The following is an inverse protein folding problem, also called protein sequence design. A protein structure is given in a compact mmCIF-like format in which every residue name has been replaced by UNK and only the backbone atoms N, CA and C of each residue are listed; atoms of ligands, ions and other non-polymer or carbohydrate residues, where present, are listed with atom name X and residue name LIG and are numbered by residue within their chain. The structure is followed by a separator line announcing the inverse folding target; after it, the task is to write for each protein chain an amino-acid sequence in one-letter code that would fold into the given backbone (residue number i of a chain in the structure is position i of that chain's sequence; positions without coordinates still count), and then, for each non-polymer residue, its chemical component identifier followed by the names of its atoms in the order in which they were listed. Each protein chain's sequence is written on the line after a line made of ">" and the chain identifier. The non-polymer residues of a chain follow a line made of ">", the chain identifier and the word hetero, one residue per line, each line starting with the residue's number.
data_IF_537300473287
#
_entry.id   IF_537300473287
#
_cell.length_a   1.000
_cell.length_b   1.000
_cell.length_c   1.000
_cell.angle_alpha   90.00
_cell.angle_beta   90.00
_cell.angle_gamma   90.00
#
_symmetry.space_group_name_H-M   'P 1'
#
loop_
_entity.id
_entity.type
_entity.pdbx_description
1 polymer ?
#
# COMPACT_ATOMS: atom_id res chain seq x y z
N UNK A 1 -32.72 -2.76 9.81
CA UNK A 1 -31.89 -3.51 10.09
C UNK A 1 -31.07 -4.10 8.94
N UNK A 2 -31.32 -4.28 7.46
CA UNK A 2 -30.30 -4.98 6.78
C UNK A 2 -29.49 -3.81 5.75
N UNK A 3 -29.94 -2.66 6.36
CA UNK A 3 -28.88 -1.51 5.93
C UNK A 3 -27.08 -1.07 6.43
N UNK A 4 -27.64 -1.61 8.27
CA UNK A 4 -26.64 -1.36 8.73
C UNK A 4 -25.75 -2.45 8.70
N UNK A 5 -26.05 -3.39 8.25
CA UNK A 5 -25.43 -4.90 8.46
C UNK A 5 -24.61 -4.65 7.00
N UNK A 6 -25.21 -4.25 5.90
CA UNK A 6 -24.51 -3.80 4.52
C UNK A 6 -23.13 -2.76 4.51
N UNK A 7 -23.55 -1.70 5.61
CA UNK A 7 -22.78 -0.91 5.56
C UNK A 7 -21.28 -1.70 6.40
N UNK A 8 -21.59 -1.89 7.47
CA UNK A 8 -20.33 -2.66 8.40
C UNK A 8 -19.72 -3.68 7.48
N UNK A 9 -19.92 -4.29 6.49
CA UNK A 9 -19.62 -5.13 5.72
C UNK A 9 -18.77 -4.64 4.27
N UNK A 10 -19.06 -3.31 4.52
CA UNK A 10 -18.38 -2.83 2.91
C UNK A 10 -17.49 -1.95 3.70
N UNK A 11 -17.60 -1.61 4.91
CA UNK A 11 -16.39 -0.76 5.49
C UNK A 11 -15.26 -2.22 5.88
N UNK A 12 -15.62 -3.28 6.53
CA UNK A 12 -14.88 -4.40 6.70
C UNK A 12 -14.09 -4.63 5.68
N UNK A 13 -14.56 -4.77 4.76
CA UNK A 13 -14.01 -5.37 3.25
C UNK A 13 -13.04 -3.72 2.36
N UNK A 14 -13.30 -2.89 2.53
CA UNK A 14 -12.40 -1.29 2.53
C UNK A 14 -11.41 -1.38 3.07
N UNK A 15 -11.52 -2.01 4.52
CA UNK A 15 -10.55 -1.87 5.66
C UNK A 15 -9.40 -3.02 5.13
N UNK A 16 -9.86 -4.32 4.70
CA UNK A 16 -9.16 -5.49 4.23
C UNK A 16 -8.01 -5.09 3.05
N UNK A 17 -8.97 -4.16 2.07
CA UNK A 17 -7.87 -3.99 0.77
C UNK A 17 -6.99 -2.93 1.68
N UNK A 18 -7.15 -2.02 2.12
CA UNK A 18 -6.35 -1.07 2.38
C UNK A 18 -5.34 -1.54 3.75
N UNK A 19 -5.64 -2.27 4.76
CA UNK A 19 -4.41 -2.71 5.63
C UNK A 19 -3.17 -3.56 3.96
N UNK A 20 -3.68 -4.00 3.46
CA UNK A 20 -2.50 -4.89 2.46
C UNK A 20 -1.52 -3.45 1.94
N UNK A 21 -1.61 -2.98 1.45
CA UNK A 21 -0.73 -1.85 1.22
C UNK A 21 0.17 -0.82 2.15
N UNK A 22 -1.13 -0.56 3.32
CA UNK A 22 -0.47 -0.41 5.39
C UNK A 22 1.32 -1.03 5.08
N UNK A 23 0.56 -2.88 5.25
CA UNK A 23 1.67 -4.17 5.69
C UNK A 23 2.40 -3.95 4.87
N UNK A 24 3.11 -3.67 3.58
CA UNK A 24 3.42 -3.87 2.34
C UNK A 24 4.87 -2.58 2.54
N UNK A 25 4.01 -1.32 2.77
CA UNK A 25 4.92 0.35 3.35
C UNK A 25 5.18 -0.06 4.50
N UNK A 26 5.12 -0.46 5.70
CA UNK A 26 5.07 -1.14 6.88
C UNK A 26 6.74 -1.70 6.94
N UNK A 27 6.65 -3.38 5.81
CA UNK A 27 7.33 -4.48 6.63
C UNK A 27 8.72 -4.37 5.25
N UNK A 28 7.93 -3.67 4.12
CA UNK A 28 8.65 -3.85 2.98
C UNK A 28 9.79 -2.87 2.67
N UNK A 29 9.25 -1.59 2.77
CA UNK A 29 9.51 -0.18 2.56
C UNK A 29 10.14 0.78 4.02
N UNK A 30 10.03 -0.59 5.22
CA UNK A 30 10.77 -0.05 6.38
C UNK A 30 9.82 1.42 7.11
N UNK A 31 8.66 1.79 6.82
CA UNK A 31 8.03 3.12 7.31
C UNK A 31 7.41 2.75 8.63
N UNK A 32 8.09 2.80 9.47
CA UNK A 32 7.63 2.28 10.79
C UNK A 32 6.97 3.45 11.78
N UNK A 33 8.13 5.14 11.61
CA UNK A 33 8.29 5.75 12.85
C UNK A 33 8.24 6.94 11.29
N UNK A 34 7.14 7.63 11.62
CA UNK A 34 7.14 9.08 11.30
C UNK A 34 8.07 10.55 11.64
N UNK A 35 8.90 11.11 11.14
CA UNK A 35 9.37 12.17 11.81
C UNK A 35 8.53 13.72 11.78
N UNK A 36 8.21 14.11 12.88
CA UNK A 36 7.25 15.40 13.12
C UNK A 36 8.14 16.93 12.34
N UNK A 37 9.45 16.51 12.24
CA UNK A 37 9.82 17.71 11.49
C UNK A 37 9.98 17.45 9.86
N UNK A 38 9.60 18.80 9.51
CA UNK A 38 9.37 18.68 8.01
C UNK A 38 8.01 17.60 7.38
N UNK A 39 6.95 18.18 8.15
CA UNK A 39 5.66 17.29 7.61
C UNK A 39 5.51 17.41 5.78
N UNK A 40 5.36 18.63 5.11
CA UNK A 40 5.44 18.46 3.64
C UNK A 40 6.62 17.33 3.17
N UNK A 41 7.45 17.42 3.41
CA UNK A 41 8.56 16.23 2.54
C UNK A 41 8.14 14.74 3.47
N UNK A 42 7.73 14.83 4.60
CA UNK A 42 7.24 13.51 5.12
C UNK A 42 6.03 12.70 4.07
N UNK A 43 4.95 13.88 4.26
CA UNK A 43 3.82 13.58 2.96
C UNK A 43 4.46 13.39 1.62
N UNK A 44 5.24 14.11 1.19
CA UNK A 44 5.69 13.62 0.03
C UNK A 44 6.32 12.06 -0.39
N UNK A 45 7.05 11.54 0.88
CA UNK A 45 7.69 10.17 1.04
C UNK A 45 6.66 9.34 0.82
N UNK A 46 5.33 9.90 1.73
CA UNK A 46 4.10 8.50 2.25
C UNK A 46 3.79 8.56 0.62
N UNK A 47 3.20 9.83 -0.07
CA UNK A 47 2.75 9.64 -1.51
C UNK A 47 3.49 8.29 -2.49
N UNK A 48 5.13 8.76 -2.39
CA UNK A 48 6.04 8.46 -3.27
C UNK A 48 5.52 6.27 -2.74
N UNK A 49 5.86 6.27 -1.48
CA UNK A 49 5.43 4.55 -1.10
C UNK A 49 4.45 3.95 -1.00
N UNK A 50 3.44 4.55 -1.19
CA UNK A 50 1.86 4.12 -1.83
C UNK A 50 1.88 3.96 -3.49
N UNK A 51 2.50 4.76 -4.12
CA UNK A 51 2.57 4.36 -5.52
C UNK A 51 3.76 3.31 -6.01
N UNK A 52 4.78 3.00 -5.20
CA UNK A 52 5.80 2.18 -4.99
C UNK A 52 5.00 0.63 -4.55
N UNK A 53 4.06 0.91 -3.60
CA UNK A 53 3.38 -0.55 -3.26
C UNK A 53 2.86 -1.09 -4.64
N UNK A 54 1.46 -0.21 -5.07
CA UNK A 54 1.12 -0.83 -6.52
C UNK A 54 1.88 -1.03 -7.23
N UNK A 55 3.36 -1.00 -7.18
CA UNK A 55 3.78 -1.20 -8.48
C UNK A 55 4.74 -2.60 -7.94
N UNK A 56 5.18 -2.79 -6.52
CA UNK A 56 5.45 -3.69 -5.72
C UNK A 56 4.15 -5.45 -5.55
N UNK A 57 2.55 -4.50 -5.61
CA UNK A 57 1.58 -5.49 -6.00
C UNK A 57 1.47 -6.49 -7.41
N UNK A 58 2.07 -5.31 -8.31
CA UNK A 58 1.41 -5.67 -9.69
C UNK A 58 2.79 -6.13 -10.21
N UNK A 59 4.15 -6.55 -9.60
CA UNK A 59 5.12 -7.19 -9.50
C UNK A 59 5.19 -8.65 -10.35
N UNK A 60 4.42 -9.59 -10.05
CA UNK A 60 4.13 -10.69 -10.65
C UNK A 60 3.51 -10.76 -12.23
N UNK A 61 2.79 -10.13 -12.21
CA UNK A 61 2.25 -9.55 -13.65
C UNK A 61 3.09 -8.66 -14.57
N UNK A 62 4.11 -7.70 -14.42
CA UNK A 62 5.28 -7.25 -14.62
C UNK A 62 6.54 -7.61 -14.83
N UNK A 63 6.83 -8.68 -13.93
CA UNK A 63 7.74 -9.44 -14.26
C UNK A 63 7.73 -10.64 -15.79
N UNK A 64 7.03 -11.18 -15.84
CA UNK A 64 7.02 -11.41 -17.23
C UNK A 64 7.23 -11.03 -18.76
N UNK A 65 6.85 -9.88 -18.25
CA UNK A 65 7.19 -8.31 -19.62
C UNK A 65 8.90 -7.91 -19.18
N UNK A 66 9.55 -8.21 -18.09
CA UNK A 66 10.71 -7.99 -18.31
C UNK A 66 11.37 -9.64 -18.15
N UNK A 67 11.75 -9.35 -19.58
CA UNK A 67 12.50 -10.89 -20.08
C UNK A 67 13.93 -11.05 -19.56
N UNK A 68 14.54 -11.90 -18.90
CA UNK A 68 15.95 -12.03 -18.46
C UNK A 68 16.62 -11.10 -18.29
N UNK A 69 16.80 -10.66 -16.83
CA UNK A 69 17.39 -10.13 -15.86
C UNK A 69 19.07 -10.93 -16.05
N UNK A 70 19.07 -11.14 -16.76
CA UNK A 70 20.66 -11.91 -16.99
C UNK A 70 21.51 -10.93 -15.60
N UNK A 71 21.69 -11.69 -14.67
CA UNK A 71 22.93 -11.75 -13.77
C UNK A 71 24.06 -12.67 -14.05
#
# INVERSE_FOLDING_TARGET
>A
MKLAKRWEHTKASLRAKVEHPFRVIKRQFGYVKVRYRGLVKNTAQMLTLFALSNLWLKRKELMPAAGKVCL
#
